data_IF_593358125211
#
_entry.id   IF_593358125211
#
_cell.length_a   1.000
_cell.length_b   1.000
_cell.length_c   1.000
_cell.angle_alpha   90.00
_cell.angle_beta   90.00
_cell.angle_gamma   90.00
#
_symmetry.space_group_name_H-M   'P 1'
#
loop_
_entity.id
_entity.type
_entity.pdbx_description
1 polymer ?
#
# COMPACT_ATOMS: atom_id res chain seq x y z
N UNK A 1 24.58 -16.53 -20.09
CA UNK A 1 24.89 -14.89 -20.44
C UNK A 1 24.47 -14.04 -19.10
N UNK A 2 25.60 -13.66 -18.28
CA UNK A 2 25.41 -13.81 -17.30
C UNK A 2 24.29 -12.25 -15.97
N UNK A 3 22.82 -13.03 -15.30
CA UNK A 3 22.46 -11.89 -14.40
C UNK A 3 23.19 -10.80 -14.02
N UNK A 4 22.80 -9.48 -14.12
CA UNK A 4 23.30 -8.34 -13.30
C UNK A 4 21.98 -7.95 -12.20
N UNK A 5 22.48 -8.02 -11.36
CA UNK A 5 22.33 -7.42 -9.94
C UNK A 5 22.02 -6.22 -9.82
N UNK A 6 20.51 -5.73 -9.13
CA UNK A 6 20.24 -4.37 -9.14
C UNK A 6 21.04 -3.79 -7.65
N UNK A 7 22.22 -4.30 -7.88
CA UNK A 7 22.87 -3.28 -6.56
C UNK A 7 23.92 -2.15 -7.28
N UNK A 8 23.32 -1.98 -7.95
CA UNK A 8 24.43 -0.27 -8.78
C UNK A 8 23.58 1.16 -8.81
N UNK A 9 22.98 1.59 -7.52
CA UNK A 9 22.51 3.13 -8.00
C UNK A 9 22.73 3.74 -6.63
N UNK A 10 23.62 3.77 -5.91
CA UNK A 10 23.53 4.83 -5.00
C UNK A 10 25.37 5.31 -4.67
N UNK A 11 26.07 6.08 -5.69
CA UNK A 11 26.98 6.68 -5.19
C UNK A 11 27.46 7.83 -5.84
N UNK A 12 26.96 9.21 -5.28
CA UNK A 12 27.89 10.55 -5.66
C UNK A 12 26.91 11.77 -4.92
N UNK A 13 27.11 12.02 -4.02
CA UNK A 13 26.75 13.54 -3.39
C UNK A 13 27.71 14.19 -2.53
N UNK A 14 28.50 15.03 -3.19
CA UNK A 14 29.34 16.33 -2.50
C UNK A 14 28.87 16.63 -1.41
N UNK A 15 29.70 16.87 -0.81
CA UNK A 15 29.32 17.65 0.62
C UNK A 15 29.81 19.35 -0.23
N UNK A 16 28.93 20.45 0.37
CA UNK A 16 29.33 21.95 0.39
C UNK A 16 28.48 22.00 1.58
N UNK A 17 29.53 22.64 2.79
CA UNK A 17 29.60 23.15 3.77
C UNK A 17 29.20 24.84 3.80
N UNK A 18 28.69 25.24 4.46
CA UNK A 18 28.43 26.85 4.53
C UNK A 18 28.29 27.26 5.62
N UNK A 19 29.20 27.85 6.20
CA UNK A 19 29.02 28.67 7.50
C UNK A 19 28.67 30.16 7.47
N UNK A 20 27.75 30.47 8.16
CA UNK A 20 27.47 31.93 8.36
C UNK A 20 26.52 32.31 9.94
N UNK A 21 27.62 32.98 10.31
CA UNK A 21 27.24 33.33 11.78
C UNK A 21 25.70 34.05 12.31
N UNK A 22 24.73 33.64 12.91
CA UNK A 22 23.57 34.43 13.70
C UNK A 22 24.10 35.23 14.94
N UNK A 23 23.56 36.50 14.18
CA UNK A 23 23.60 37.52 15.45
C UNK A 23 22.16 37.24 16.67
N UNK A 24 22.47 37.48 17.66
CA UNK A 24 21.48 37.49 18.63
C UNK A 24 21.25 38.80 19.28
N UNK A 25 19.78 39.22 19.09
CA UNK A 25 19.75 39.93 20.13
C UNK A 25 18.02 40.27 20.10
N UNK A 26 17.55 40.45 21.33
CA UNK A 26 16.52 41.11 21.68
C UNK A 26 14.89 40.21 21.78
N UNK A 27 14.23 39.85 22.35
CA UNK A 27 12.70 40.63 23.09
C UNK A 27 12.84 39.34 24.41
N UNK A 28 12.86 40.07 25.17
CA UNK A 28 12.02 39.75 26.94
C UNK A 28 10.88 40.30 26.99
N UNK A 29 9.96 39.54 27.53
CA UNK A 29 8.94 39.94 27.90
C UNK A 29 7.46 39.36 27.82
N UNK A 30 7.08 38.84 28.55
CA UNK A 30 5.84 38.61 29.01
C UNK A 30 5.52 37.10 29.58
N UNK A 31 6.34 36.54 30.49
CA UNK A 31 5.81 35.29 31.60
C UNK A 31 4.09 35.84 32.12
N UNK A 32 3.17 35.20 31.58
CA UNK A 32 2.22 34.90 32.53
C UNK A 32 1.63 33.34 32.48
N UNK A 33 1.81 32.90 33.99
CA UNK A 33 1.35 31.79 34.20
C UNK A 33 0.27 30.99 33.05
N UNK A 34 0.29 30.20 33.02
CA UNK A 34 -0.91 29.66 33.01
C UNK A 34 -1.67 29.07 34.22
N UNK A 35 -2.98 29.30 34.58
CA UNK A 35 -4.01 28.42 35.98
C UNK A 35 -3.93 26.93 35.71
N UNK A 36 -3.54 26.18 36.63
CA UNK A 36 -3.95 24.89 36.46
C UNK A 36 -5.36 24.30 36.39
N UNK A 37 -5.14 24.12 34.97
CA UNK A 37 -6.69 23.33 34.28
C UNK A 37 -6.71 21.94 35.13
N UNK A 38 -7.36 21.36 35.68
CA UNK A 38 -7.63 20.26 35.91
C UNK A 38 -7.81 19.03 34.86
N UNK A 39 -6.95 17.95 35.07
CA UNK A 39 -7.15 17.26 34.48
C UNK A 39 -8.39 16.39 34.50
N UNK A 40 -9.47 16.61 33.58
CA UNK A 40 -10.38 15.95 33.75
C UNK A 40 -9.94 14.73 32.90
N UNK A 41 -9.76 13.48 33.18
CA UNK A 41 -9.65 12.15 32.85
C UNK A 41 -10.17 12.36 31.14
N UNK A 42 -10.66 12.52 30.27
CA UNK A 42 -10.88 11.43 29.41
C UNK A 42 -10.45 10.12 29.10
N UNK A 43 -11.49 9.28 29.46
CA UNK A 43 -11.51 7.91 29.38
C UNK A 43 -11.36 7.95 27.92
N UNK A 44 -10.05 6.98 27.62
CA UNK A 44 -9.52 6.45 26.24
C UNK A 44 -11.07 5.44 25.98
N UNK A 45 -11.39 5.60 24.95
CA UNK A 45 -12.60 4.58 24.07
C UNK A 45 -12.05 3.52 23.72
N UNK A 46 -12.60 2.27 24.86
CA UNK A 46 -12.13 0.87 24.39
C UNK A 46 -12.03 0.39 23.04
N UNK A 47 -10.74 0.14 22.18
CA UNK A 47 -10.62 0.51 21.10
C UNK A 47 -10.65 -0.75 19.91
N UNK A 48 -12.56 -1.03 20.12
CA UNK A 48 -12.64 -2.29 18.89
C UNK A 48 -13.95 -1.77 18.31
N UNK A 49 -14.49 -1.16 18.93
CA UNK A 49 -16.25 -0.99 18.38
C UNK A 49 -16.53 -0.45 17.13
N UNK A 50 -15.81 -0.91 16.22
CA UNK A 50 -15.71 -0.18 14.41
C UNK A 50 -15.14 -1.03 13.47
N UNK A 51 -14.05 -1.45 13.71
CA UNK A 51 -12.81 -1.86 12.81
C UNK A 51 -13.82 -3.82 12.59
N UNK A 52 -13.54 -3.78 11.24
CA UNK A 52 -13.42 -5.08 10.48
C UNK A 52 -12.36 -5.31 9.73
N UNK A 53 -10.93 -5.86 9.71
CA UNK A 53 -10.05 -6.02 9.55
C UNK A 53 -10.17 -7.54 8.50
N UNK A 54 -9.64 -7.79 8.05
CA UNK A 54 -9.60 -8.97 7.34
C UNK A 54 -7.68 -9.01 6.78
N UNK A 55 -7.08 -10.01 7.89
CA UNK A 55 -5.52 -10.00 7.48
C UNK A 55 -5.30 -10.98 6.33
N UNK A 56 -4.58 -10.63 5.52
CA UNK A 56 -3.72 -11.17 4.19
C UNK A 56 -2.31 -11.28 3.60
N UNK A 57 -2.11 -11.90 3.05
CA UNK A 57 -1.34 -12.31 2.77
C UNK A 57 -0.66 -12.01 0.77
N UNK A 58 0.11 -11.71 0.21
CA UNK A 58 0.69 -11.76 -1.06
C UNK A 58 0.66 -12.99 -1.34
N UNK A 59 0.31 -13.50 -2.54
CA UNK A 59 -0.11 -15.20 -3.18
C UNK A 59 2.25 -15.18 -3.09
N UNK A 60 2.73 -13.99 -3.61
CA UNK A 60 4.04 -14.15 -4.31
C UNK A 60 4.87 -14.25 -2.70
N UNK A 61 4.19 -14.32 -1.28
CA UNK A 61 5.33 -14.55 -0.31
C UNK A 61 5.32 -15.92 0.24
N UNK A 62 4.26 -17.00 -1.03
CA UNK A 62 4.17 -18.25 -0.69
C UNK A 62 5.45 -18.86 -1.22
N UNK A 63 6.43 -19.97 -1.17
CA UNK A 63 7.71 -20.45 -0.95
C UNK A 63 6.90 -20.77 -3.12
N UNK A 64 7.82 -20.40 -3.87
CA UNK A 64 7.58 -20.47 -4.80
C UNK A 64 7.56 -21.64 -5.54
N UNK A 65 8.45 -22.93 -4.72
CA UNK A 65 8.71 -24.43 -5.21
C UNK A 65 7.20 -25.02 -4.86
N UNK A 66 6.58 -24.08 -3.93
CA UNK A 66 4.97 -25.26 -3.63
C UNK A 66 3.87 -24.92 -5.04
N UNK A 67 3.23 -25.96 -5.20
CA UNK A 67 2.18 -25.79 -6.12
C UNK A 67 1.49 -24.68 -6.13
N UNK A 68 0.21 -23.97 -6.82
CA UNK A 68 -0.74 -22.90 -6.65
C UNK A 68 -1.60 -23.44 -5.25
N UNK A 69 -2.13 -24.45 -5.63
CA UNK A 69 -2.82 -25.32 -4.56
C UNK A 69 -2.13 -25.54 -2.78
N UNK A 70 -1.07 -25.59 -2.79
CA UNK A 70 -0.04 -25.78 -1.66
C UNK A 70 -0.09 -24.43 -0.90
N UNK A 71 -0.12 -23.38 -1.99
CA UNK A 71 0.53 -22.17 -1.96
C UNK A 71 -0.72 -21.43 -0.68
N UNK A 72 -1.69 -21.58 -1.45
CA UNK A 72 -3.26 -21.42 -1.06
C UNK A 72 -3.90 -21.97 0.33
N UNK A 73 -3.38 -23.40 0.63
CA UNK A 73 -4.02 -24.17 1.68
C UNK A 73 -2.70 -23.50 2.57
N UNK A 74 -1.28 -23.12 2.83
CA UNK A 74 -0.48 -22.57 3.29
C UNK A 74 -0.47 -21.66 4.24
N UNK A 75 -1.20 -21.04 2.71
CA UNK A 75 -1.69 -19.42 3.80
C UNK A 75 -2.48 -19.60 5.15
N UNK A 76 -3.85 -20.59 4.30
CA UNK A 76 -4.80 -20.81 5.29
C UNK A 76 -4.29 -21.08 6.53
N UNK A 77 -3.54 -22.61 6.85
CA UNK A 77 -2.57 -22.99 7.57
C UNK A 77 -2.34 -22.41 8.64
N UNK A 78 -1.47 -21.28 8.46
CA UNK A 78 -0.96 -20.02 8.77
C UNK A 78 -1.36 -18.58 9.41
N UNK A 79 -3.09 -19.00 9.00
CA UNK A 79 -3.85 -18.18 9.95
C UNK A 79 -3.96 -17.04 8.92
N UNK A 80 -3.91 -16.81 7.63
CA UNK A 80 -4.51 -15.80 7.08
C UNK A 80 -5.99 -15.85 6.36
N UNK A 81 -6.59 -15.01 6.26
CA UNK A 81 -8.25 -15.06 6.36
C UNK A 81 -8.43 -14.59 4.55
N UNK A 82 -7.11 -14.31 3.70
CA UNK A 82 -7.95 -13.66 2.09
C UNK A 82 -6.06 -13.74 1.48
N UNK A 83 -6.16 -13.70 0.55
CA UNK A 83 -5.29 -13.72 -0.72
C UNK A 83 -5.02 -12.41 -1.42
N UNK A 84 -4.02 -11.25 -1.68
CA UNK A 84 -3.58 -10.74 -2.69
C UNK A 84 -3.29 -11.64 -3.61
N UNK A 85 -3.76 -11.84 -5.79
CA UNK A 85 -3.00 -12.58 -6.08
C UNK A 85 -2.20 -11.72 -6.88
N UNK A 86 -1.56 -12.14 -8.07
CA UNK A 86 -1.14 -11.39 -9.35
C UNK A 86 -2.02 -11.53 -10.42
N UNK A 87 -1.80 -10.43 -11.44
CA UNK A 87 -2.38 -10.57 -12.66
C UNK A 87 -1.90 -12.17 -13.04
N UNK A 88 -3.08 -12.63 -13.52
CA UNK A 88 -2.75 -13.72 -14.64
C UNK A 88 -3.18 -13.61 -16.14
N UNK A 89 -2.11 -13.69 -16.96
CA UNK A 89 -2.66 -13.08 -18.33
C UNK A 89 -2.61 -14.76 -19.37
N UNK A 90 -2.10 -15.80 -18.55
CA UNK A 90 -3.15 -17.13 -19.19
C UNK A 90 -3.88 -18.25 -18.60
N UNK A 91 -5.35 -18.05 -19.44
CA UNK A 91 -6.87 -18.24 -18.85
C UNK A 91 -6.63 -19.72 -17.66
N UNK A 92 -5.53 -20.65 -17.89
CA UNK A 92 -5.61 -21.80 -17.65
C UNK A 92 -4.92 -21.44 -16.18
N UNK A 93 -4.30 -20.33 -15.97
CA UNK A 93 -3.64 -20.53 -14.31
C UNK A 93 -4.38 -19.41 -14.00
N UNK A 94 -5.04 -18.67 -14.04
CA UNK A 94 -6.27 -17.90 -13.87
C UNK A 94 -6.90 -19.04 -13.50
N UNK A 95 -7.42 -19.84 -13.77
CA UNK A 95 -8.62 -21.26 -13.47
C UNK A 95 -8.30 -21.41 -12.43
N UNK A 96 -6.55 -22.48 -12.73
CA UNK A 96 -5.85 -22.66 -11.76
C UNK A 96 -6.03 -21.54 -10.07
N UNK A 97 -5.68 -21.08 -10.61
CA UNK A 97 -5.39 -19.83 -9.52
C UNK A 97 -7.23 -19.81 -8.41
N UNK A 98 -8.07 -19.80 -8.99
CA UNK A 98 -9.52 -20.20 -8.18
C UNK A 98 -9.37 -21.28 -8.15
N UNK A 99 -9.74 -22.28 -8.46
CA UNK A 99 -9.89 -23.29 -8.03
C UNK A 99 -8.68 -23.73 -6.60
N UNK A 100 -7.41 -23.42 -7.00
CA UNK A 100 -6.40 -23.42 -5.37
C UNK A 100 -7.23 -22.60 -4.36
N UNK A 101 -7.57 -21.78 -4.40
CA UNK A 101 -8.19 -20.55 -3.74
C UNK A 101 -9.80 -21.71 -2.67
N UNK A 102 -10.06 -22.09 -4.02
CA UNK A 102 -12.34 -22.26 -3.60
C UNK A 102 -11.36 -23.81 -2.47
N UNK A 103 -10.62 -24.63 -3.42
CA UNK A 103 -10.21 -25.89 -2.56
C UNK A 103 -9.84 -25.69 -1.15
N UNK A 104 -9.02 -24.54 -1.08
CA UNK A 104 -8.69 -24.25 0.11
C UNK A 104 -9.07 -23.35 1.43
N UNK A 105 -10.65 -23.30 0.75
CA UNK A 105 -11.61 -21.83 1.55
C UNK A 105 -10.90 -20.41 1.64
N UNK A 106 -9.91 -20.31 0.99
CA UNK A 106 -9.40 -18.82 0.56
C UNK A 106 -10.24 -17.96 -0.16
N UNK A 107 -10.35 -16.95 0.28
CA UNK A 107 -11.00 -15.57 -0.64
C UNK A 107 -9.87 -15.08 -1.54
N UNK A 108 -9.83 -15.35 -2.58
CA UNK A 108 -8.78 -13.65 -3.51
C UNK A 108 -9.26 -12.86 -3.31
N UNK A 109 -8.95 -11.04 -2.52
CA UNK A 109 -9.60 -10.41 -1.77
C UNK A 109 -9.36 -9.38 -3.21
N UNK A 110 -7.89 -9.71 -3.87
CA UNK A 110 -7.64 -8.46 -4.31
C UNK A 110 -6.57 -8.75 -5.77
N UNK A 111 -6.42 -7.93 -6.21
CA UNK A 111 -5.62 -8.33 -8.08
C UNK A 111 -4.30 -7.35 -7.82
N UNK A 112 -2.94 -7.93 -7.61
CA UNK A 112 -1.99 -6.68 -7.80
C UNK A 112 -2.13 -7.01 -9.53
N UNK A 113 -1.76 -5.26 -9.81
CA UNK A 113 -1.12 -5.35 -11.48
C UNK A 113 0.24 -4.62 -11.44
N UNK A 114 0.67 -5.99 -12.22
CA UNK A 114 2.23 -5.88 -12.36
C UNK A 114 2.94 -5.71 -13.12
N UNK A 115 2.19 -5.12 -14.46
CA UNK A 115 2.72 -4.26 -15.34
C UNK A 115 3.33 -2.76 -14.89
N UNK A 116 2.26 -2.17 -14.24
CA UNK A 116 2.55 -0.98 -13.85
C UNK A 116 3.64 -0.22 -13.99
N UNK A 117 4.70 -1.05 -13.21
CA UNK A 117 6.38 -0.36 -13.23
C UNK A 117 7.13 -0.31 -14.46
N UNK A 118 6.84 -1.03 -15.60
CA UNK A 118 7.79 -1.38 -16.48
C UNK A 118 6.96 -0.69 -17.71
N UNK A 119 5.69 -0.69 -17.63
CA UNK A 119 4.52 0.15 -18.69
C UNK A 119 3.52 1.15 -17.76
N UNK A 120 4.33 2.38 -17.34
CA UNK A 120 3.15 3.45 -16.29
C UNK A 120 2.18 3.88 -17.49
N UNK A 121 1.16 4.23 -16.64
CA UNK A 121 0.56 5.53 -17.64
C UNK A 121 0.21 6.88 -17.87
N UNK A 122 1.19 7.14 -17.27
CA UNK A 122 1.89 8.33 -17.36
C UNK A 122 3.13 8.96 -18.86
N UNK A 123 3.42 7.65 -19.20
CA UNK A 123 4.23 7.37 -20.42
C UNK A 123 4.23 8.12 -21.66
N UNK A 124 4.40 8.95 -22.19
CA UNK A 124 4.69 9.80 -23.37
C UNK A 124 4.44 8.63 -24.39
N UNK A 125 4.61 7.13 -24.92
CA UNK A 125 4.63 6.44 -25.79
C UNK A 125 3.47 5.79 -25.88
N UNK A 126 2.52 6.39 -26.90
CA UNK A 126 1.36 5.26 -26.85
C UNK A 126 1.42 3.27 -26.98
N UNK A 127 2.63 3.22 -27.45
CA UNK A 127 2.63 1.60 -27.48
C UNK A 127 2.48 1.36 -25.98
N UNK A 128 3.52 2.28 -24.75
CA UNK A 128 3.58 1.64 -23.62
C UNK A 128 2.40 1.88 -22.67
N UNK A 129 1.82 2.43 -23.13
CA UNK A 129 0.14 3.09 -22.31
C UNK A 129 -0.95 2.00 -22.06
N UNK A 130 -0.79 1.55 -24.09
CA UNK A 130 -1.40 0.79 -24.46
C UNK A 130 -1.64 -0.79 -24.00
N UNK A 131 -0.24 -1.17 -23.48
CA UNK A 131 0.25 -2.19 -23.51
C UNK A 131 -0.44 -2.32 -21.61
N UNK A 132 0.30 -1.03 -20.54
CA UNK A 132 -0.37 -0.90 -19.66
C UNK A 132 -1.85 -1.15 -19.45
N UNK A 133 -2.79 -0.47 -20.25
CA UNK A 133 -4.35 -0.74 -20.63
C UNK A 133 -4.65 -2.14 -20.27
N UNK A 134 -4.22 -2.73 -21.31
CA UNK A 134 -4.41 -4.26 -21.48
C UNK A 134 -4.09 -4.84 -20.41
N UNK A 135 -3.08 -4.67 -19.41
CA UNK A 135 -2.59 -5.53 -18.51
C UNK A 135 -3.91 -5.05 -17.47
N UNK A 136 -4.53 -3.87 -17.23
CA UNK A 136 -5.31 -3.68 -16.47
C UNK A 136 -6.73 -4.21 -16.49
N UNK A 137 -6.92 -4.26 -18.39
CA UNK A 137 -8.16 -4.85 -18.48
C UNK A 137 -8.34 -6.27 -18.26
N UNK A 138 -7.16 -6.92 -18.27
CA UNK A 138 -6.81 -8.22 -17.74
C UNK A 138 -7.00 -8.24 -16.13
N UNK A 139 -6.34 -7.49 -15.29
CA UNK A 139 -6.56 -7.29 -13.99
C UNK A 139 -7.80 -7.20 -13.25
N UNK A 140 -8.78 -6.42 -13.61
CA UNK A 140 -10.36 -5.93 -13.59
C UNK A 140 -10.71 -7.64 -13.72
N UNK A 141 -10.35 -8.22 -15.20
CA UNK A 141 -11.16 -9.47 -15.30
C UNK A 141 -11.07 -10.69 -14.38
N UNK A 142 -9.64 -10.86 -14.24
CA UNK A 142 -8.98 -12.05 -13.29
C UNK A 142 -9.90 -11.67 -11.49
N UNK A 143 -10.09 -9.89 -11.76
CA UNK A 143 -10.82 -9.85 -10.20
C UNK A 143 -12.45 -10.61 -10.14
N UNK A 144 -12.72 -10.35 -11.51
CA UNK A 144 -14.37 -10.69 -11.51
C UNK A 144 -14.32 -12.08 -11.52
N UNK A 145 -13.39 -12.84 -12.16
CA UNK A 145 -13.55 -14.19 -12.09
C UNK A 145 -13.01 -14.68 -10.53
N UNK A 146 -12.53 -14.15 -9.99
CA UNK A 146 -11.94 -14.44 -8.68
C UNK A 146 -12.74 -14.12 -7.23
N UNK A 147 -13.87 -13.22 -8.01
CA UNK A 147 -14.85 -12.62 -7.03
C UNK A 147 -13.61 -11.62 -6.07
N UNK A 148 -12.73 -10.94 -6.36
CA UNK A 148 -11.86 -10.16 -5.76
C UNK A 148 -12.99 -8.71 -5.83
N UNK A 149 -12.48 -8.11 -5.26
CA UNK A 149 -13.05 -6.48 -4.91
C UNK A 149 -12.53 -4.99 -5.45
N UNK A 150 -11.34 -5.52 -5.77
CA UNK A 150 -10.19 -4.83 -6.01
C UNK A 150 -8.99 -4.43 -6.66
N UNK A 151 -8.70 -3.88 -7.46
CA UNK A 151 -7.39 -3.80 -8.14
C UNK A 151 -6.15 -3.13 -8.03
N UNK A 152 -5.04 -3.45 -7.40
CA UNK A 152 -3.89 -2.57 -7.17
C UNK A 152 -3.55 -1.79 -8.49
N UNK A 153 -3.52 -0.41 -8.18
CA UNK A 153 -2.79 0.66 -9.50
C UNK A 153 -1.68 1.14 -8.99
N UNK A 154 -0.40 1.26 -9.33
CA UNK A 154 1.01 2.10 -9.02
C UNK A 154 -0.04 3.61 -10.42
N UNK A 155 -0.61 4.63 -10.46
CA UNK A 155 -0.89 5.32 -11.78
C UNK A 155 -0.14 5.60 -12.40
N UNK A 156 1.47 5.93 -11.59
CA UNK A 156 2.09 6.83 -12.83
C UNK A 156 3.64 6.61 -12.19
N UNK A 157 4.69 7.13 -13.22
CA UNK A 157 6.24 7.70 -12.69
C UNK A 157 6.91 8.46 -13.05
N UNK A 158 7.13 9.54 -12.00
CA UNK A 158 7.86 10.79 -12.41
C UNK A 158 9.22 10.55 -12.19
N UNK A 159 10.00 11.04 -13.47
CA UNK A 159 11.13 10.77 -14.12
C UNK A 159 11.69 12.14 -14.61
N UNK A 160 13.01 12.01 -15.13
CA UNK A 160 13.39 13.07 -16.47
C UNK A 160 12.84 13.20 -17.57
N UNK A 161 12.18 12.42 -18.13
CA UNK A 161 11.14 12.91 -19.29
C UNK A 161 9.58 12.59 -18.69
N UNK A 162 9.44 12.73 -17.70
CA UNK A 162 8.02 12.72 -17.26
C UNK A 162 7.97 13.81 -15.97
N UNK A 163 7.20 14.94 -16.32
CA UNK A 163 7.24 15.56 -15.09
C UNK A 163 5.54 15.56 -14.31
N UNK A 164 6.11 16.03 -13.15
CA UNK A 164 4.92 15.66 -12.30
C UNK A 164 3.56 15.81 -12.55
N UNK A 165 3.48 17.31 -12.94
CA UNK A 165 1.99 17.47 -14.43
C UNK A 165 1.45 16.60 -14.95
N UNK A 166 2.52 16.18 -15.97
CA UNK A 166 2.96 14.95 -16.72
C UNK A 166 2.06 14.13 -16.51
N UNK A 167 2.77 13.60 -15.46
CA UNK A 167 2.17 12.04 -15.15
C UNK A 167 1.09 12.55 -14.46
N UNK A 168 0.41 13.48 -13.31
CA UNK A 168 -0.81 13.68 -13.24
C UNK A 168 -1.86 13.61 -14.34
N UNK A 169 -1.47 14.31 -15.25
CA UNK A 169 -2.84 14.70 -16.37
C UNK A 169 -2.47 13.58 -17.38
N UNK A 170 -1.90 12.60 -17.59
CA UNK A 170 -1.60 11.85 -18.20
C UNK A 170 -2.37 10.24 -17.86
N UNK A 171 -1.76 10.10 -17.33
CA UNK A 171 -2.00 8.84 -15.89
C UNK A 171 -3.77 8.83 -15.74
N UNK A 172 -4.16 9.89 -15.21
CA UNK A 172 -5.69 10.30 -14.97
C UNK A 172 -6.74 10.38 -16.42
N UNK A 173 -6.04 10.96 -17.80
CA UNK A 173 -6.60 10.26 -18.44
C UNK A 173 -6.75 8.92 -18.97
N UNK A 174 -5.59 8.48 -18.75
CA UNK A 174 -5.80 7.11 -19.10
C UNK A 174 -6.89 6.01 -17.95
N UNK A 175 -7.00 6.10 -16.64
CA UNK A 175 -7.21 5.91 -16.13
C UNK A 175 -9.17 5.62 -15.99
N UNK A 176 -9.17 6.86 -16.62
CA UNK A 176 -11.03 7.49 -17.02
C UNK A 176 -11.42 6.01 -17.72
N UNK A 177 -10.35 5.57 -18.52
CA UNK A 177 -10.98 4.80 -19.77
C UNK A 177 -11.30 3.39 -19.02
N UNK A 178 -10.88 3.52 -17.84
CA UNK A 178 -10.95 2.11 -16.94
C UNK A 178 -12.02 2.10 -16.38
N UNK A 179 -12.76 3.32 -16.18
CA UNK A 179 -13.33 3.04 -15.11
C UNK A 179 -15.00 2.66 -15.35
N UNK A 180 -15.14 2.44 -16.84
CA UNK A 180 -16.65 1.91 -17.53
C UNK A 180 -16.66 0.20 -17.45
N UNK A 181 -15.48 -0.48 -17.18
CA UNK A 181 -15.29 -1.91 -16.89
C UNK A 181 -15.16 -2.36 -15.77
N UNK A 182 -14.64 -0.88 -14.87
CA UNK A 182 -14.47 -1.43 -13.43
C UNK A 182 -16.10 -1.24 -12.34
N UNK A 183 -16.90 -0.41 -13.22
CA UNK A 183 -18.29 -0.62 -12.67
C UNK A 183 -18.62 -1.50 -13.59
N UNK A 184 -18.93 -1.86 -14.44
CA UNK A 184 -19.02 -2.75 -15.43
C UNK A 184 -19.13 -4.55 -13.86
N UNK A 185 -17.31 -4.44 -14.04
CA UNK A 185 -17.12 -5.51 -13.14
C UNK A 185 -17.21 -5.30 -11.51
N UNK A 186 -17.85 -4.34 -11.36
CA UNK A 186 -17.87 -3.96 -9.93
C UNK A 186 -16.59 -4.35 -8.76
N UNK A 187 -15.75 -3.92 -9.49
CA UNK A 187 -14.17 -4.09 -8.83
C UNK A 187 -13.34 -2.29 -9.30
N UNK A 188 -13.04 -2.12 -7.89
CA UNK A 188 -12.77 -0.95 -7.40
C UNK A 188 -10.82 -1.01 -7.59
N UNK A 189 -10.72 -0.03 -8.97
CA UNK A 189 -9.26 0.50 -9.07
C UNK A 189 -8.68 1.46 -7.72
N UNK A 190 -7.79 0.65 -7.20
CA UNK A 190 -7.73 1.03 -5.85
C UNK A 190 -6.24 1.37 -6.14
N UNK A 191 -5.98 3.15 -5.65
CA UNK A 191 -4.41 3.71 -6.29
C UNK A 191 -3.56 3.39 -5.00
N UNK A 192 -2.15 2.99 -5.19
CA UNK A 192 -1.33 2.87 -4.25
C UNK A 192 -0.44 4.07 -4.48
N UNK A 193 0.25 4.72 -3.36
CA UNK A 193 1.50 5.32 -3.11
C UNK A 193 2.42 4.73 -2.85
N UNK A 194 3.43 4.88 -3.46
CA UNK A 194 5.05 3.96 -3.74
C UNK A 194 6.01 5.15 -4.05
N UNK A 195 7.36 4.30 -4.04
CA UNK A 195 8.41 5.59 -4.45
C UNK A 195 8.98 6.27 -5.55
N UNK A 196 7.84 6.25 -6.23
CA UNK A 196 7.71 6.80 -7.86
C UNK A 196 7.96 7.93 -7.96
N UNK A 197 8.14 8.86 -6.81
CA UNK A 197 8.11 10.41 -6.63
C UNK A 197 6.67 11.38 -7.08
N UNK A 198 5.54 10.20 -7.21
CA UNK A 198 4.14 10.78 -7.20
C UNK A 198 3.61 10.82 -6.11
N UNK A 199 2.55 11.43 -5.71
CA UNK A 199 1.30 11.09 -4.66
C UNK A 199 2.27 11.16 -3.41
N UNK A 200 3.36 12.11 -3.19
CA UNK A 200 3.39 12.36 -1.91
C UNK A 200 3.54 12.87 -1.14
N UNK A 201 1.64 12.97 -0.55
CA UNK A 201 1.63 13.75 0.66
C UNK A 201 0.08 13.01 0.13
N UNK A 202 -0.83 12.77 1.56
CA UNK A 202 -1.74 12.50 1.66
C UNK A 202 -3.16 13.55 0.93
N UNK A 203 -2.84 14.90 1.11
CA UNK A 203 -3.61 15.62 0.42
C UNK A 203 -3.44 15.57 -1.34
N UNK A 204 -2.40 15.60 -1.49
CA UNK A 204 -2.19 15.14 -3.22
C UNK A 204 -3.13 13.83 -3.73
N UNK A 205 -2.98 12.76 -2.97
CA UNK A 205 -3.70 11.60 -2.76
C UNK A 205 -4.95 11.56 -2.81
N UNK A 206 -5.74 12.29 -1.92
CA UNK A 206 -6.95 12.49 -2.05
C UNK A 206 -7.35 13.17 -3.09
N UNK A 207 -6.95 14.80 -3.36
CA UNK A 207 -7.33 15.21 -4.66
C UNK A 207 -7.47 14.62 -5.92
N UNK A 208 -6.36 13.99 -5.96
CA UNK A 208 -6.15 12.96 -7.23
C UNK A 208 -7.25 11.78 -7.41
N UNK A 209 -7.61 11.32 -6.37
CA UNK A 209 -8.59 10.39 -6.50
C UNK A 209 -9.97 11.25 -6.65
N UNK A 210 -10.43 12.28 -5.71
CA UNK A 210 -11.40 13.07 -5.85
C UNK A 210 -11.65 13.34 -7.48
N UNK A 211 -10.37 14.33 -7.94
CA UNK A 211 -10.97 14.26 -9.49
C UNK A 211 -11.74 13.72 -10.21
N UNK A 212 -11.30 12.01 -9.97
CA UNK A 212 -11.67 11.27 -10.71
C UNK A 212 -13.37 11.24 -10.62
N UNK A 213 -14.38 11.64 -9.61
CA UNK A 213 -15.72 11.98 -9.27
C UNK A 213 -16.49 10.29 -9.40
N UNK A 214 -15.62 9.65 -9.08
CA UNK A 214 -16.23 7.75 -9.09
C UNK A 214 -15.93 7.29 -7.83
N UNK A 215 -16.84 6.04 -7.88
CA UNK A 215 -17.38 5.14 -6.69
C UNK A 215 -16.17 4.21 -7.10
N UNK A 216 -15.32 4.26 -8.18
CA UNK A 216 -14.74 2.75 -8.66
C UNK A 216 -12.98 3.36 -8.54
N UNK A 217 -12.87 4.69 -8.13
CA UNK A 217 -11.25 4.91 -8.14
C UNK A 217 -11.31 5.09 -6.22
N UNK A 218 -10.22 4.20 -5.54
CA UNK A 218 -10.20 4.28 -4.24
C UNK A 218 -9.06 4.58 -4.13
N UNK A 219 -8.38 4.33 -2.57
CA UNK A 219 -7.10 4.04 -2.22
C UNK A 219 -6.74 3.04 -1.73
N UNK A 220 -5.50 2.43 -2.13
CA UNK A 220 -4.79 1.44 -2.01
C UNK A 220 -3.67 1.86 -0.85
N UNK A 221 -3.71 1.82 0.85
CA UNK A 221 -3.14 2.62 1.07
C UNK A 221 -1.53 1.34 1.79
N UNK A 222 -0.78 1.99 1.45
CA UNK A 222 0.77 1.31 2.22
C UNK A 222 1.33 1.74 3.02
N UNK A 223 0.93 1.35 4.75
CA UNK A 223 1.53 1.48 5.96
C UNK A 223 3.31 2.09 6.43
N UNK A 224 4.30 1.17 5.40
CA UNK A 224 5.49 1.64 5.31
C UNK A 224 5.96 2.70 4.07
N UNK A 225 5.72 2.71 3.38
CA UNK A 225 5.66 3.17 2.20
C UNK A 225 6.06 4.71 2.46
N UNK A 226 4.96 5.02 3.33
CA UNK A 226 5.19 7.06 3.58
C UNK A 226 5.78 7.08 4.97
N UNK A 227 6.31 6.25 5.47
CA UNK A 227 7.32 6.27 6.53
C UNK A 227 8.38 7.28 6.63
N UNK A 228 9.42 6.72 5.28
CA UNK A 228 10.10 7.82 4.60
C UNK A 228 10.05 9.72 5.03
N UNK A 229 8.33 10.04 4.55
CA UNK A 229 8.22 11.00 4.74
C UNK A 229 7.65 11.54 5.50
N UNK A 230 6.82 10.58 5.98
CA UNK A 230 5.15 10.85 6.49
C UNK A 230 4.79 9.87 7.86
N UNK A 231 3.98 10.04 8.50
CA UNK A 231 3.53 9.48 9.37
C UNK A 231 2.29 8.64 9.29
N UNK A 232 2.30 7.47 9.04
CA UNK A 232 1.06 6.87 8.40
C UNK A 232 -0.43 6.91 9.25
N UNK A 233 -0.87 7.03 10.57
CA UNK A 233 -1.55 7.86 11.00
C UNK A 233 -2.16 8.72 10.81
N UNK A 234 -1.29 10.40 10.01
CA UNK A 234 -1.66 11.10 9.45
C UNK A 234 -2.42 10.83 7.84
N UNK A 235 -1.67 10.27 7.57
CA UNK A 235 -1.97 9.85 6.17
C UNK A 235 -3.91 8.64 6.18
N UNK A 236 -3.55 7.95 7.16
CA UNK A 236 -4.79 6.72 7.72
C UNK A 236 -6.19 7.96 7.35
N UNK A 237 -5.85 9.39 8.49
CA UNK A 237 -7.09 10.05 8.73
C UNK A 237 -7.36 10.80 7.69
N UNK A 238 -6.17 11.71 7.00
CA UNK A 238 -6.45 12.27 5.99
C UNK A 238 -7.44 11.20 4.46
N UNK A 239 -7.15 10.47 4.13
CA UNK A 239 -7.36 9.23 3.44
C UNK A 239 -8.80 9.02 3.76
N UNK A 240 -9.20 8.45 5.02
CA UNK A 240 -10.56 8.28 5.52
C UNK A 240 -11.33 7.43 4.71
N UNK A 241 -12.67 7.51 4.74
CA UNK A 241 -13.13 6.62 3.43
C UNK A 241 -12.83 6.56 2.33
N UNK A 242 -11.97 6.59 1.85
CA UNK A 242 -10.62 6.33 0.37
C UNK A 242 -10.60 5.28 0.79
N UNK A 243 -9.98 5.01 1.88
CA UNK A 243 -8.87 3.87 1.95
C UNK A 243 -9.81 2.71 1.77
N UNK A 244 -9.65 1.38 0.80
CA UNK A 244 -9.93 0.11 0.61
C UNK A 244 -9.28 -1.35 1.12
N UNK A 245 -8.08 -1.11 0.73
CA UNK A 245 -7.26 -1.93 0.96
C UNK A 245 -6.06 -1.54 1.71
N UNK A 246 -5.14 -1.73 2.15
CA UNK A 246 -4.04 -1.98 3.24
C UNK A 246 -2.93 -2.56 2.65
N UNK A 247 -1.82 -2.22 2.48
CA UNK A 247 -0.40 -3.15 2.21
C UNK A 247 0.02 -2.49 4.00
N UNK A 248 0.94 -3.35 4.24
CA UNK A 248 1.32 -3.76 5.51
C UNK A 248 2.82 -4.34 5.44
N UNK A 249 3.79 -3.23 5.63
CA UNK A 249 5.13 -3.44 5.47
C UNK A 249 5.56 -2.66 6.98
N UNK A 250 6.60 -3.03 7.02
CA UNK A 250 7.05 -2.31 8.06
C UNK A 250 8.92 -1.46 8.00
N UNK A 251 9.33 -0.34 8.39
CA UNK A 251 10.59 0.71 7.57
C UNK A 251 11.40 0.78 8.70
N UNK A 252 12.51 0.93 8.11
CA UNK A 252 13.31 0.94 9.47
C UNK A 252 14.61 2.36 9.12
N UNK A 253 14.49 3.43 9.62
CA UNK A 253 15.41 4.09 9.40
C UNK A 253 17.23 3.93 10.00
N UNK A 254 18.19 3.94 8.80
CA UNK A 254 19.45 3.81 9.66
C UNK A 254 20.48 4.75 9.51
N UNK A 255 21.76 5.23 10.10
CA UNK A 255 22.42 6.00 10.09
C UNK A 255 22.25 6.14 8.00
N UNK A 256 22.47 5.28 7.80
CA UNK A 256 23.00 5.65 6.00
C UNK A 256 21.97 5.04 4.95
N UNK A 257 20.60 5.19 5.57
CA UNK A 257 19.37 4.82 4.57
C UNK A 257 18.87 4.20 5.19
N UNK A 258 18.26 2.78 4.72
CA UNK A 258 17.10 2.04 5.31
C UNK A 258 17.19 0.52 4.67
N UNK A 259 16.19 0.00 6.08
CA UNK A 259 15.29 -1.40 5.72
C UNK A 259 14.02 -1.70 5.63
N UNK A 260 13.79 -2.42 4.98
CA UNK A 260 12.66 -2.92 5.33
C UNK A 260 13.00 -4.47 6.22
N UNK A 261 11.83 -4.26 6.97
CA UNK A 261 11.70 -5.27 8.25
C UNK A 261 10.60 -5.87 8.63
N UNK A 262 10.45 -6.68 9.26
CA UNK A 262 9.71 -8.18 9.61
C UNK A 262 8.77 -6.79 10.53
N UNK A 263 7.20 -6.80 10.41
CA UNK A 263 6.35 -5.92 11.22
C UNK A 263 6.81 -5.33 13.02
N UNK A 264 6.54 -4.44 13.15
CA UNK A 264 7.40 -4.23 14.38
C UNK A 264 8.29 -4.37 14.90
N UNK A 265 9.14 -4.45 14.19
CA UNK A 265 11.19 -3.87 14.01
C UNK A 265 11.63 -2.92 13.45
N UNK A 266 10.55 -2.11 12.71
CA UNK A 266 10.39 -0.66 12.40
C UNK A 266 10.19 0.28 12.94
N UNK A 267 10.27 1.45 12.41
CA UNK A 267 9.86 2.86 12.65
C UNK A 267 8.21 3.05 12.78
N UNK A 268 7.30 2.37 12.18
CA UNK A 268 5.99 2.00 12.16
C UNK A 268 5.57 1.89 13.55
N UNK A 269 5.14 3.59 14.27
CA UNK A 269 3.80 3.38 15.31
C UNK A 269 2.60 2.36 15.01
N UNK A 270 2.68 1.41 15.33
CA UNK A 270 1.21 0.32 15.28
C UNK A 270 0.35 0.72 16.55
N UNK A 271 0.45 1.24 17.15
CA UNK A 271 -0.35 1.53 18.40
C UNK A 271 -1.46 3.08 17.70
N UNK A 272 -0.02 3.84 17.04
CA UNK A 272 -1.21 4.97 16.37
C UNK A 272 -2.30 4.93 14.94
N UNK A 273 -1.52 4.17 14.18
CA UNK A 273 -1.86 2.99 13.25
C UNK A 273 -3.11 2.48 13.37
N UNK A 274 -3.30 1.71 14.24
CA UNK A 274 -4.78 0.72 14.68
C UNK A 274 -5.30 1.91 15.49
N UNK A 275 -5.20 2.79 16.11
CA UNK A 275 -6.13 3.75 16.14
C UNK A 275 -6.35 4.62 15.34
N UNK A 276 -5.79 5.06 14.26
CA UNK A 276 -5.92 5.81 13.43
C UNK A 276 -7.43 5.04 12.49
N UNK A 277 -7.04 3.95 12.20
CA UNK A 277 -7.93 2.97 11.71
C UNK A 277 -9.22 2.86 12.21
N UNK A 278 -9.20 3.01 13.57
CA UNK A 278 -10.03 2.68 14.17
C UNK A 278 -11.26 3.65 14.25
N UNK A 279 -10.43 5.34 14.23
CA UNK A 279 -10.98 6.13 14.60
C UNK A 279 -11.68 6.85 12.95
N UNK A 280 -11.32 6.19 11.86
CA UNK A 280 -11.92 6.20 10.22
C UNK A 280 -12.97 4.43 10.47
N UNK A 281 -13.23 4.21 11.36
CA UNK A 281 -14.01 3.34 11.41
C UNK A 281 -13.44 1.82 9.72
N UNK A 282 -12.48 1.89 9.77
CA UNK A 282 -12.09 0.97 8.63
C UNK A 282 -12.68 -0.44 8.46
N UNK A 283 -12.96 -0.80 7.30
CA UNK A 283 -13.74 -1.88 7.63
C UNK A 283 -13.05 -2.85 5.82
N UNK A 284 -11.95 -3.59 5.67
CA UNK A 284 -11.40 -3.83 4.95
C UNK A 284 -10.07 -4.96 4.85
N UNK A 285 -9.31 -5.19 4.16
CA UNK A 285 -8.39 -6.07 3.90
C UNK A 285 -7.13 -5.59 3.96
N UNK A 286 -6.25 -5.93 5.17
CA UNK A 286 -4.52 -5.45 5.74
C UNK A 286 -3.94 -6.73 5.41
N UNK A 287 -3.20 -6.34 4.29
CA UNK A 287 -2.17 -7.52 3.31
C UNK A 287 -0.74 -6.63 3.41
N UNK A 288 -0.02 -8.29 4.31
CA UNK A 288 1.51 -8.04 4.21
C UNK A 288 1.95 -8.42 2.94
N UNK A 289 2.87 -7.72 3.03
CA UNK A 289 3.98 -7.14 1.63
C UNK A 289 5.32 -7.19 1.99
N UNK A 290 5.58 -8.15 2.38
CA UNK A 290 7.09 -8.85 2.02
C UNK A 290 7.87 -9.71 1.98
N UNK A 291 8.77 -10.14 2.01
CA UNK A 291 9.82 -10.98 1.41
C UNK A 291 9.30 -12.71 1.64
N UNK A 292 9.55 -13.35 0.59
CA UNK A 292 8.95 -14.87 0.30
C UNK A 292 9.93 -15.50 1.81
N UNK A 293 8.96 -16.34 2.28
CA UNK A 293 9.76 -17.24 3.68
C UNK A 293 8.53 -18.78 3.91
N UNK A 294 9.32 -19.34 4.59
CA UNK A 294 9.06 -20.88 5.23
C UNK A 294 7.53 -20.88 5.79
N UNK A 295 6.97 -21.79 5.99
CA UNK A 295 5.29 -21.85 7.17
C UNK A 295 5.79 -21.04 8.36
N UNK A 296 7.72 -21.31 8.69
CA UNK A 296 7.16 -21.06 10.26
C UNK A 296 7.59 -19.37 10.14
N UNK A 297 8.16 -18.74 9.42
CA UNK A 297 8.22 -17.51 8.92
C UNK A 297 6.83 -16.49 8.27
N UNK A 298 5.88 -17.62 8.04
CA UNK A 298 4.70 -17.18 7.56
C UNK A 298 3.81 -17.17 8.94
N UNK A 299 4.02 -17.88 9.58
CA UNK A 299 3.56 -18.11 10.66
C UNK A 299 3.29 -17.10 11.76
N UNK A 300 4.60 -16.54 12.13
CA UNK A 300 5.25 -15.49 12.94
C UNK A 300 4.17 -14.09 12.42
N UNK A 301 4.92 -13.82 10.91
CA UNK A 301 3.95 -12.89 9.96
C UNK A 301 2.81 -12.77 10.87
N UNK A 302 1.90 -13.76 10.34
CA UNK A 302 0.52 -13.53 10.51
C UNK A 302 0.16 -13.44 12.24
N UNK A 303 1.46 -14.24 13.08
CA UNK A 303 0.81 -13.42 14.73
C UNK A 303 1.43 -12.16 14.95
N UNK A 304 2.43 -11.56 14.22
CA UNK A 304 2.09 -10.40 14.27
C UNK A 304 1.32 -9.07 13.78
N UNK A 305 0.68 -9.72 13.10
CA UNK A 305 -0.68 -8.92 12.61
C UNK A 305 -1.84 -8.59 13.43
N UNK A 306 -2.06 -10.35 13.94
CA UNK A 306 -3.00 -10.42 15.35
C UNK A 306 -2.25 -9.48 16.50
N UNK A 307 -0.91 -9.26 16.55
CA UNK A 307 -0.95 -8.14 17.83
C UNK A 307 -0.68 -6.81 17.96
N UNK A 308 0.07 -6.42 16.40
CA UNK A 308 0.03 -4.97 16.31
C UNK A 308 -1.15 -4.56 15.31
N UNK A 309 -2.01 -4.93 15.02
CA UNK A 309 -3.08 -4.23 14.10
C UNK A 309 -4.57 -4.83 14.56
N UNK A 310 -4.83 -5.83 15.03
CA UNK A 310 -6.01 -6.32 15.15
C UNK A 310 -6.49 -6.51 16.88
N UNK A 311 -5.34 -6.48 17.63
CA UNK A 311 -5.08 -6.87 18.97
C UNK A 311 -5.77 -7.84 19.70
N UNK A 312 -5.63 -8.89 18.80
CA UNK A 312 -6.11 -10.75 19.03
C UNK A 312 -4.95 -10.99 20.12
N UNK A 313 -5.14 -11.72 21.20
CA UNK A 313 -4.42 -12.26 21.61
C UNK A 313 -3.69 -13.58 20.68
#
# INVERSE_FOLDING_TARGET
MRNSSRRQFVKSSVAATLTAPLNASLAASLLREPGSLGETGRAVPSDSAGMSIKKGVLLGMLPEKLSIADRFKMAHDVGFEVVQAPTATDERIAEEIKKSADAASMRIDSVMNMDHWKYPLSSGDPAVVERSLAGMRTSLRNAKLWGADAVLLVPAVVNPQTSYREAWTRSQAQIRKLIPLAEEQKVVIAIEEVWNKFLLSPLEMVTYIEEFRSPWIKSWFDVGNVVLYGYPQDWIRTLDKRIVKVHLKDFKRKENGYAWVNLGEGDVDWQAVRQAFGEIGFAGSAIVELESGDEAYLRDVSNRVERLLLARP
#
